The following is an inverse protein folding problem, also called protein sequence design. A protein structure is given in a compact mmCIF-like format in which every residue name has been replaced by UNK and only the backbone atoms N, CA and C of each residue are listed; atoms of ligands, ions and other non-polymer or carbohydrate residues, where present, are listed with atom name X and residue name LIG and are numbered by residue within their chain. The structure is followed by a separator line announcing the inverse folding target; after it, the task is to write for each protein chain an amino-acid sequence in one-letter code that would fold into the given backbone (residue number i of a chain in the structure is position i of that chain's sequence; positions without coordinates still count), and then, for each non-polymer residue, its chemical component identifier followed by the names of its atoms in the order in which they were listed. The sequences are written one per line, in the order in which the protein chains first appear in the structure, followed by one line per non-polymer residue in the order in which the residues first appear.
data_IF_904147811747
#
_entry.id   IF_904147811747
#
_cell.length_a   1.000
_cell.length_b   1.000
_cell.length_c   1.000
_cell.angle_alpha   90.00
_cell.angle_beta   90.00
_cell.angle_gamma   90.00
#
_symmetry.space_group_name_H-M   'P 1'
#
loop_
_entity.id
_entity.type
_entity.pdbx_description
1 polymer ?
#
# COMPACT_ATOMS: atom_id res chain seq x y z
N UNK A 1 -4.72 6.85 -12.86
CA UNK A 1 -4.18 6.15 -11.75
C UNK A 1 -4.79 6.15 -10.52
N UNK A 2 -4.98 4.88 -10.33
CA UNK A 2 -6.14 4.54 -8.80
C UNK A 2 -5.19 4.29 -7.77
N UNK A 3 -5.79 4.65 -6.54
CA UNK A 3 -4.58 3.94 -5.18
C UNK A 3 -6.08 3.56 -4.53
N UNK A 4 -5.71 3.12 -3.45
CA UNK A 4 -6.35 1.84 -2.69
C UNK A 4 -5.11 1.66 -1.73
N UNK A 5 -5.96 0.78 -0.12
CA UNK A 5 -5.28 0.26 0.84
C UNK A 5 -6.26 -1.30 0.70
N UNK A 6 -5.62 -2.07 0.68
CA UNK A 6 -6.54 -3.45 0.77
C UNK A 6 -5.29 -4.31 1.90
N UNK A 7 -6.70 -5.12 2.79
CA UNK A 7 -6.52 -5.64 3.96
C UNK A 7 -5.91 -7.31 3.36
N UNK A 8 -4.98 -7.45 3.87
CA UNK A 8 -4.41 -9.01 3.39
C UNK A 8 -4.58 -10.05 4.85
N UNK A 9 -5.94 -10.30 4.54
CA UNK A 9 -6.75 -11.36 5.28
C UNK A 9 -5.79 -12.56 6.30
N UNK A 10 -5.14 -13.35 5.11
CA UNK A 10 -4.18 -14.02 6.39
C UNK A 10 -2.82 -13.66 7.08
N UNK A 11 -2.82 -12.63 7.17
CA UNK A 11 -1.71 -11.95 7.55
C UNK A 11 -1.85 -11.15 9.02
N UNK A 12 -3.34 -10.40 8.55
CA UNK A 12 -3.89 -9.40 9.07
C UNK A 12 -3.30 -8.02 9.03
N UNK A 13 -2.94 -7.95 7.74
CA UNK A 13 -2.62 -6.86 7.58
C UNK A 13 -2.71 -5.44 6.37
N UNK A 14 -2.48 -4.92 6.50
CA UNK A 14 -2.83 -3.52 5.43
C UNK A 14 -1.40 -3.29 4.68
N UNK A 15 -1.91 -2.92 3.15
CA UNK A 15 -1.16 -2.76 2.12
C UNK A 15 -1.65 -1.47 1.38
N UNK A 16 -0.86 -0.51 1.28
CA UNK A 16 -1.45 0.58 0.08
C UNK A 16 -1.17 -0.05 -1.22
N UNK A 17 -1.83 0.06 -2.24
CA UNK A 17 -1.44 -0.17 -3.74
C UNK A 17 -2.08 1.45 -4.59
N UNK A 18 -1.21 1.34 -5.41
CA UNK A 18 -0.92 2.34 -6.67
C UNK A 18 -1.25 1.38 -7.75
N UNK A 19 -2.15 1.55 -8.95
CA UNK A 19 -2.49 0.78 -10.15
C UNK A 19 -2.49 1.84 -11.35
N UNK A 20 -1.42 1.31 -11.81
CA UNK A 20 -1.26 2.03 -13.28
C UNK A 20 -2.02 1.39 -14.26
N UNK A 21 -3.04 2.12 -14.62
CA UNK A 21 -3.94 1.47 -15.61
C UNK A 21 -3.54 1.61 -17.44
N UNK A 22 -2.87 2.55 -17.40
CA UNK A 22 -1.73 2.62 -18.91
C UNK A 22 -0.66 1.78 -19.26
N UNK A 23 -0.11 1.17 -18.18
CA UNK A 23 1.04 0.25 -17.79
C UNK A 23 0.76 -0.94 -17.23
N UNK A 24 -0.47 -1.36 -16.67
CA UNK A 24 -0.86 -2.42 -16.10
C UNK A 24 -0.11 -2.79 -15.17
N UNK A 25 0.10 -1.77 -14.09
CA UNK A 25 1.06 -2.14 -13.02
C UNK A 25 0.32 -2.26 -11.66
N UNK A 26 0.58 -2.92 -10.48
CA UNK A 26 0.18 -2.81 -9.62
C UNK A 26 0.99 -2.87 -8.44
N UNK A 27 1.49 -1.72 -7.91
CA UNK A 27 2.37 -1.13 -6.86
C UNK A 27 2.27 -1.44 -5.30
N UNK A 28 2.84 -2.48 -5.02
CA UNK A 28 2.23 -2.89 -3.39
C UNK A 28 3.40 -1.85 -2.61
N UNK A 29 3.18 -1.02 -1.70
CA UNK A 29 3.75 -0.39 -0.31
C UNK A 29 2.95 -1.02 0.69
N UNK A 30 4.22 -2.19 1.56
CA UNK A 30 4.41 -2.92 2.49
C UNK A 30 4.95 -2.35 3.69
N UNK A 31 4.32 -1.91 4.97
CA UNK A 31 5.26 -1.06 5.95
C UNK A 31 5.78 -2.14 6.83
N UNK A 32 5.94 -3.65 6.39
CA UNK A 32 6.20 -5.01 7.21
C UNK A 32 7.05 -5.60 6.19
N UNK A 33 7.47 -5.14 4.81
CA UNK A 33 7.90 -6.26 4.12
C UNK A 33 9.39 -5.54 4.38
N UNK A 34 10.45 -6.34 4.80
CA UNK A 34 11.44 -6.55 5.21
C UNK A 34 12.71 -6.02 3.91
N UNK A 35 13.46 -5.29 3.69
CA UNK A 35 14.16 -4.37 2.32
C UNK A 35 14.86 -5.14 1.65
N UNK A 36 15.22 -6.53 1.91
CA UNK A 36 15.55 -7.52 1.15
C UNK A 36 14.94 -9.61 1.14
N UNK A 37 14.03 -8.96 1.62
CA UNK A 37 13.24 -10.58 1.50
C UNK A 37 13.53 -11.35 0.34
N UNK A 38 14.57 -12.11 -0.02
CA UNK A 38 15.08 -13.39 -0.77
C UNK A 38 13.95 -14.10 -1.19
N UNK A 39 12.67 -14.09 -0.13
CA UNK A 39 11.53 -14.46 0.00
C UNK A 39 10.89 -14.40 -1.71
N UNK A 40 10.89 -15.55 -2.20
CA UNK A 40 9.42 -15.61 -3.45
C UNK A 40 8.70 -15.99 -2.66
N UNK A 41 8.28 -15.47 -2.00
CA UNK A 41 6.21 -15.48 -1.61
C UNK A 41 6.41 -14.57 -2.62
N UNK A 42 5.31 -15.27 -3.41
CA UNK A 42 4.51 -14.92 -4.98
C UNK A 42 3.69 -13.52 -3.67
N UNK A 43 2.94 -12.74 -5.13
CA UNK A 43 2.06 -11.61 -4.52
C UNK A 43 1.12 -12.26 -3.90
N UNK A 44 0.45 -11.38 -2.87
CA UNK A 44 -0.64 -11.86 -2.18
C UNK A 44 -1.93 -12.09 -3.20
N UNK A 45 -2.59 -13.16 -2.86
CA UNK A 45 -3.79 -13.32 -3.40
C UNK A 45 -5.09 -12.44 -3.69
N UNK A 46 -4.84 -11.49 -2.75
CA UNK A 46 -6.39 -10.54 -2.83
C UNK A 46 -5.35 -9.16 -3.45
N UNK A 47 -4.50 -9.46 -4.51
CA UNK A 47 -3.88 -8.25 -5.10
C UNK A 47 -3.81 -9.12 -6.28
N UNK A 48 -3.69 -10.10 -6.06
CA UNK A 48 -3.86 -11.51 -7.52
C UNK A 48 -5.26 -10.91 -8.23
N UNK A 49 -6.32 -11.32 -7.53
CA UNK A 49 -7.60 -10.90 -7.87
C UNK A 49 -8.14 -9.65 -8.24
N UNK A 50 -7.22 -8.56 -7.78
CA UNK A 50 -7.82 -6.95 -8.58
C UNK A 50 -7.12 -7.33 -10.04
N UNK A 51 -6.16 -8.19 -10.07
CA UNK A 51 -5.13 -8.12 -11.60
C UNK A 51 -6.27 -8.72 -12.48
N UNK A 52 -7.18 -10.21 -11.43
CA UNK A 52 -8.19 -10.82 -12.53
C UNK A 52 -9.27 -9.94 -12.92
N UNK A 53 -9.66 -8.98 -11.98
CA UNK A 53 -10.28 -8.76 -12.18
C UNK A 53 -10.33 -7.45 -13.26
N UNK A 54 -9.58 -6.91 -13.62
CA UNK A 54 -9.17 -5.72 -14.77
C UNK A 54 -8.62 -6.68 -15.96
N UNK A 55 -7.84 -7.81 -15.89
CA UNK A 55 -8.37 -9.11 -17.25
C UNK A 55 -9.41 -9.02 -17.95
N UNK A 56 -10.50 -8.76 -16.80
CA UNK A 56 -11.76 -9.01 -17.64
C UNK A 56 -12.38 -8.36 -17.90
N UNK A 57 -11.67 -6.74 -18.15
CA UNK A 57 -12.17 -5.79 -18.81
C UNK A 57 -11.27 -5.52 -19.66
N UNK A 58 -9.87 -5.49 -19.65
CA UNK A 58 -8.78 -5.07 -20.40
C UNK A 58 -7.72 -6.51 -20.75
N UNK A 59 -8.01 -6.95 -21.58
CA UNK A 59 -7.51 -8.58 -22.06
C UNK A 59 -5.98 -8.04 -22.26
N UNK A 60 -5.53 -8.06 -21.28
CA UNK A 60 -3.85 -8.12 -21.01
C UNK A 60 -3.09 -8.49 -19.38
N UNK A 61 -2.46 -9.00 -19.37
CA UNK A 61 -1.37 -9.13 -18.40
C UNK A 61 -1.09 -8.64 -17.26
N UNK A 62 -1.45 -8.54 -15.90
CA UNK A 62 -1.33 -7.16 -14.90
C UNK A 62 -0.04 -8.02 -13.80
N UNK A 63 1.03 -6.91 -13.93
CA UNK A 63 2.00 -7.09 -13.20
C UNK A 63 1.94 -6.74 -11.96
N UNK A 64 2.01 -7.16 -10.46
CA UNK A 64 1.91 -6.82 -9.56
C UNK A 64 3.11 -7.04 -8.74
N UNK A 65 4.05 -5.68 -8.33
CA UNK A 65 5.42 -5.86 -7.42
C UNK A 65 5.60 -5.09 -6.50
N UNK A 66 6.13 -5.57 -4.93
CA UNK A 66 6.65 -4.78 -3.99
C UNK A 66 7.51 -3.51 -4.67
N UNK A 67 7.11 -2.45 -3.75
CA UNK A 67 8.40 -1.77 -3.91
C UNK A 67 9.13 -1.21 -2.47
N UNK A 68 10.56 -1.84 -2.50
CA UNK A 68 11.47 -2.16 -1.70
C UNK A 68 11.70 -0.99 -1.24
N UNK A 69 11.89 0.21 -1.41
CA UNK A 69 12.37 1.74 -0.48
C UNK A 69 11.23 1.99 0.21
N UNK A 70 10.11 1.45 0.52
CA UNK A 70 9.00 2.26 1.23
C UNK A 70 9.69 1.99 2.99
N UNK A 71 9.01 3.14 3.79
CA UNK A 71 9.14 3.27 5.45
C UNK A 71 8.68 2.11 5.83
N UNK A 72 9.49 1.69 6.45
CA UNK A 72 8.93 0.74 7.56
C UNK A 72 8.46 0.70 8.76
N UNK A 73 7.17 0.27 9.17
CA UNK A 73 6.39 0.58 10.44
C UNK A 73 7.27 0.04 11.90
N UNK A 74 7.20 0.29 12.90
CA UNK A 74 8.42 -0.03 13.99
C UNK A 74 7.15 -1.25 14.98
N UNK A 75 6.07 -1.26 14.86
CA UNK A 75 4.93 -1.90 15.81
C UNK A 75 4.09 -2.81 14.90
N UNK A 76 3.41 -3.48 15.22
CA UNK A 76 2.11 -4.72 14.64
C UNK A 76 1.41 -3.92 14.08
N UNK A 77 0.61 -2.70 14.45
CA UNK A 77 -0.69 -2.45 14.75
C UNK A 77 -1.00 -0.79 13.53
N UNK A 78 0.70 -0.35 13.26
CA UNK A 78 0.69 0.64 12.69
C UNK A 78 0.56 0.32 11.04
N UNK A 79 0.13 -0.50 10.22
CA UNK A 79 0.30 -0.80 8.64
C UNK A 79 -0.95 -0.03 8.57
N UNK A 80 -2.51 0.21 8.60
CA UNK A 80 -3.51 0.58 8.33
C UNK A 80 -3.10 2.37 8.20
N UNK A 81 -2.34 2.70 9.43
CA UNK A 81 -1.97 4.38 9.50
C UNK A 81 -0.51 4.26 7.95
N UNK A 82 0.05 3.82 8.10
CA UNK A 82 0.66 3.68 7.27
C UNK A 82 0.09 3.26 5.81
N UNK A 83 -0.08 2.90 5.24
CA UNK A 83 -0.79 2.33 4.18
C UNK A 83 -1.94 3.70 3.65
N UNK A 84 -2.53 4.36 4.34
CA UNK A 84 -3.75 5.42 4.53
C UNK A 84 -2.32 6.71 3.84
N UNK A 85 -1.41 6.97 4.57
CA UNK A 85 -0.04 8.30 4.47
C UNK A 85 0.73 7.51 3.00
N UNK A 86 0.91 6.02 2.60
CA UNK A 86 1.07 5.79 1.61
C UNK A 86 0.46 6.50 0.56
N UNK A 87 -0.86 6.14 0.56
CA UNK A 87 -1.75 6.89 -0.73
C UNK A 87 -2.17 8.30 -0.36
N UNK A 88 -2.02 9.00 0.67
CA UNK A 88 -1.81 10.53 0.56
C UNK A 88 -0.35 11.23 0.39
N UNK A 89 0.53 10.80 0.25
CA UNK A 89 1.85 11.01 -0.30
C UNK A 89 1.79 10.82 -1.36
N UNK A 90 1.41 9.74 -2.37
CA UNK A 90 1.35 9.26 -3.49
C UNK A 90 0.29 10.12 -4.49
N UNK A 91 -0.82 10.52 -3.81
CA UNK A 91 -1.67 11.33 -4.55
C UNK A 91 -1.45 12.89 -4.54
N UNK A 92 -0.49 13.42 -3.43
CA UNK A 92 0.17 14.79 -3.48
C UNK A 92 1.44 14.79 -4.12
N UNK A 93 2.06 13.49 -4.78
CA UNK A 93 3.57 13.81 -5.22
C UNK A 93 4.61 14.08 -4.09
N UNK A 94 4.42 13.55 -3.04
CA UNK A 94 5.19 13.89 -1.89
C UNK A 94 6.21 12.26 -1.82
N UNK A 95 7.33 12.98 -1.41
CA UNK A 95 8.24 11.71 -1.13
C UNK A 95 7.58 10.90 -0.06
N UNK A 96 7.65 9.45 -0.02
CA UNK A 96 7.10 8.59 1.11
C UNK A 96 8.34 8.51 2.50
N UNK A 97 9.83 8.72 1.58
CA UNK A 97 10.53 9.06 3.05
C UNK A 97 10.67 10.14 3.77
N UNK A 98 9.21 11.03 3.56
CA UNK A 98 8.96 11.87 5.07
C UNK A 98 8.00 11.68 5.61
N UNK A 99 7.62 9.96 5.72
CA UNK A 99 6.95 9.40 6.61
C UNK A 99 7.72 9.04 7.77
N UNK A 100 7.74 10.15 8.63
CA UNK A 100 8.84 9.59 10.03
C UNK A 100 7.55 8.58 10.88
N UNK A 101 8.53 7.40 11.34
CA UNK A 101 7.78 6.85 12.30
C UNK A 101 7.67 7.08 13.80
N UNK A 102 8.64 8.40 14.09
CA UNK A 102 8.38 9.04 15.52
C UNK A 102 7.16 9.64 15.39
N UNK A 103 6.27 10.14 14.55
CA UNK A 103 5.15 10.88 14.44
C UNK A 103 3.89 9.67 13.89
N UNK A 104 4.02 8.54 14.42
CA UNK A 104 3.13 7.75 13.73
C UNK A 104 1.77 8.32 14.87
N UNK A 105 1.80 8.51 16.08
CA UNK A 105 1.05 9.13 16.87
C UNK A 105 -0.17 10.33 16.71
N UNK A 106 0.93 11.11 16.12
CA UNK A 106 0.15 12.41 15.54
C UNK A 106 -0.09 11.84 13.85
N UNK A 107 0.10 10.87 13.22
CA UNK A 107 -0.68 10.83 12.29
C UNK A 107 -1.99 10.14 12.36
N UNK A 108 -2.66 9.37 13.71
CA UNK A 108 -3.69 8.35 13.78
C UNK A 108 -4.95 9.90 14.54
N UNK A 109 -4.12 10.66 14.87
CA UNK A 109 -4.53 11.88 15.67
C UNK A 109 -5.00 12.66 14.22
N UNK A 110 -4.41 12.99 13.33
CA UNK A 110 -4.60 13.19 12.38
C UNK A 110 -5.97 12.58 11.31
N UNK A 111 -5.55 11.77 11.38
CA UNK A 111 -6.40 10.73 10.20
C UNK A 111 -7.92 10.64 10.83
N UNK A 112 -8.30 11.14 12.35
CA UNK A 112 -9.19 10.71 13.11
C UNK A 112 -10.40 12.23 13.17
N UNK A 113 -8.78 13.34 13.05
CA UNK A 113 -9.75 14.52 12.78
C UNK A 113 -10.27 14.99 11.53
N UNK A 114 -9.82 14.20 10.47
CA UNK A 114 -10.11 14.23 8.72
C UNK A 114 -11.31 13.70 9.15
N UNK A 115 -11.72 11.96 9.42
CA UNK A 115 -12.71 11.19 9.11
C UNK A 115 -13.39 12.13 10.03
N UNK A 116 -13.65 12.79 11.12
CA UNK A 116 -14.67 13.28 12.42
C UNK A 116 -15.36 14.88 11.30
N UNK A 117 -14.00 15.44 10.87
CA UNK A 117 -14.66 16.59 10.04
C UNK A 117 -15.68 16.46 8.53
N UNK A 118 -15.50 15.73 8.51
CA UNK A 118 -16.51 15.06 7.00
C UNK A 118 -17.82 15.25 7.42
#
# INVERSE_FOLDING_TARGET
MLYGVVHIVKKTHWVAVHIDLEHQNIYIYDSMRPPRSSRSDGVYPEITHIGEYFWNYIETDWYAKFVEDCPQQPDITSCGVYSLKFVEHLIRGFDLKAIDESQILRYRREIAVQIYKK
#
